data_IF_960628535296
#
_entry.id   IF_960628535296
#
_cell.length_a   1.000
_cell.length_b   1.000
_cell.length_c   1.000
_cell.angle_alpha   90.00
_cell.angle_beta   90.00
_cell.angle_gamma   90.00
#
_symmetry.space_group_name_H-M   'P 1'
#
loop_
_entity.id
_entity.type
_entity.pdbx_description
1 polymer ?
#
# COMPACT_ATOMS: atom_id res chain seq x y z
N UNK A 1 14.63 -5.88 -6.47
CA UNK A 1 13.74 -4.57 -5.79
C UNK A 1 14.58 -3.88 -5.22
N UNK A 2 14.46 -2.80 -4.92
CA UNK A 2 14.91 -1.94 -4.44
C UNK A 2 14.20 -0.96 -3.14
N UNK A 3 14.99 -0.68 -1.78
CA UNK A 3 14.08 -0.35 -0.72
C UNK A 3 14.57 0.74 0.21
N UNK A 4 13.45 1.87 0.60
CA UNK A 4 14.00 2.83 1.09
C UNK A 4 13.87 2.23 2.83
N UNK A 5 14.94 2.74 3.59
CA UNK A 5 14.53 3.18 4.61
C UNK A 5 14.25 4.23 5.49
N UNK A 6 13.10 3.86 6.07
CA UNK A 6 12.27 5.11 6.60
C UNK A 6 12.27 4.92 8.42
N UNK A 7 13.10 6.07 8.86
CA UNK A 7 13.36 5.99 10.00
C UNK A 7 12.36 5.97 10.98
N UNK A 8 12.96 5.28 12.03
CA UNK A 8 11.95 5.01 13.19
C UNK A 8 11.79 6.33 14.09
N UNK A 9 10.42 6.95 14.54
CA UNK A 9 10.22 7.89 14.89
C UNK A 9 8.73 7.95 15.45
N UNK A 10 8.34 9.00 15.74
CA UNK A 10 6.49 9.50 15.89
C UNK A 10 6.19 10.37 14.67
N UNK A 11 5.08 10.08 14.16
CA UNK A 11 4.03 11.03 12.79
C UNK A 11 2.95 11.15 13.65
N UNK A 12 2.16 11.68 13.08
CA UNK A 12 0.31 11.91 13.38
C UNK A 12 -0.02 11.01 12.06
N UNK A 13 -0.84 9.87 12.80
CA UNK A 13 -1.35 8.96 11.78
C UNK A 13 -3.31 9.69 11.59
N UNK A 14 -3.73 9.16 10.18
CA UNK A 14 -5.46 9.52 9.81
C UNK A 14 -5.34 11.11 9.52
N UNK A 15 -6.55 11.33 9.31
CA UNK A 15 -7.20 12.80 8.47
C UNK A 15 -8.24 13.10 9.54
N UNK A 16 -7.62 14.62 9.63
CA UNK A 16 -9.13 15.53 10.30
C UNK A 16 -10.14 15.70 9.64
N UNK A 17 -10.05 15.82 8.22
CA UNK A 17 -10.93 16.25 7.41
C UNK A 17 -11.31 15.13 6.38
N UNK A 18 -11.04 13.72 7.03
CA UNK A 18 -11.21 12.54 6.33
C UNK A 18 -12.44 12.15 6.68
N UNK A 19 -13.01 10.26 6.24
CA UNK A 19 -14.19 9.62 6.77
C UNK A 19 -13.72 9.34 8.40
N UNK A 20 -14.97 8.89 8.99
CA UNK A 20 -15.38 8.55 10.08
C UNK A 20 -14.10 7.62 10.68
N UNK A 21 -13.73 6.46 9.74
CA UNK A 21 -12.61 5.51 10.20
C UNK A 21 -11.48 6.15 10.03
N UNK A 22 -11.38 7.33 9.46
CA UNK A 22 -9.36 8.42 9.89
C UNK A 22 -9.51 9.01 10.64
N UNK A 23 -10.42 8.82 11.73
CA UNK A 23 -10.32 9.96 12.96
C UNK A 23 -10.47 8.94 14.15
N UNK A 24 -10.01 8.97 15.49
CA UNK A 24 -8.71 10.46 15.66
C UNK A 24 -7.63 10.71 14.83
N UNK A 25 -7.14 11.76 14.26
CA UNK A 25 -5.66 11.30 14.30
C UNK A 25 -4.95 11.77 15.20
N UNK A 26 -4.08 11.02 15.51
CA UNK A 26 -3.49 10.41 16.50
C UNK A 26 -1.92 10.20 16.73
N UNK A 27 -0.97 10.15 17.75
CA UNK A 27 0.32 10.16 17.55
C UNK A 27 0.70 8.72 17.36
N UNK A 28 1.99 8.15 16.56
CA UNK A 28 2.05 6.65 16.29
C UNK A 28 3.36 6.93 16.27
N UNK A 29 4.35 5.99 16.89
CA UNK A 29 5.91 5.82 16.91
C UNK A 29 5.96 4.51 16.09
N UNK A 30 6.79 4.37 15.58
CA UNK A 30 7.70 3.44 14.59
C UNK A 30 8.45 3.37 14.97
N UNK A 31 9.21 1.97 15.10
CA UNK A 31 10.41 1.46 14.47
C UNK A 31 10.63 1.50 13.11
N UNK A 32 12.29 1.70 13.17
CA UNK A 32 12.64 1.87 11.73
C UNK A 32 12.44 0.64 10.72
N UNK A 33 11.96 0.29 9.73
CA UNK A 33 12.12 -0.64 8.66
C UNK A 33 12.02 0.01 7.17
N UNK A 34 12.49 -0.73 6.19
CA UNK A 34 12.52 -0.58 5.00
C UNK A 34 11.27 -1.10 4.01
N UNK A 35 10.71 -0.03 3.20
CA UNK A 35 9.88 -0.08 2.09
C UNK A 35 10.13 -0.11 0.72
N UNK A 36 9.52 -1.11 -0.13
CA UNK A 36 10.21 -1.06 -1.31
C UNK A 36 9.79 0.44 -2.13
N UNK A 37 10.75 0.46 -3.23
CA UNK A 37 10.27 1.77 -3.95
C UNK A 37 9.09 2.09 -4.54
N UNK A 38 8.32 1.23 -5.34
CA UNK A 38 7.47 0.45 -6.23
C UNK A 38 6.87 -0.45 -5.42
N UNK A 39 5.52 -0.25 -5.98
CA UNK A 39 4.65 -1.95 -6.07
C UNK A 39 4.95 -2.82 -6.85
N UNK A 40 5.07 -4.32 -6.26
CA UNK A 40 5.46 -5.45 -6.89
C UNK A 40 4.73 -5.39 -8.74
N UNK A 41 6.02 -5.55 -9.12
CA UNK A 41 5.64 -5.11 -10.46
C UNK A 41 5.53 -6.70 -11.28
N UNK A 42 4.72 -7.26 -12.29
CA UNK A 42 5.11 -7.99 -12.96
C UNK A 42 5.71 -8.85 -13.49
N UNK A 43 7.24 -7.86 -13.49
CA UNK A 43 8.71 -8.73 -14.02
C UNK A 43 8.93 -9.56 -12.34
N UNK A 44 8.71 -8.28 -11.24
CA UNK A 44 9.16 -9.14 -10.14
C UNK A 44 8.49 -10.45 -9.79
N UNK A 45 7.13 -10.00 -10.22
CA UNK A 45 6.36 -11.53 -9.71
C UNK A 45 6.46 -12.76 -10.31
N UNK A 46 6.66 -12.73 -11.62
CA UNK A 46 7.23 -13.87 -12.82
C UNK A 46 7.62 -15.05 -11.88
N UNK A 47 9.32 -14.87 -11.40
CA UNK A 47 10.11 -15.75 -11.09
C UNK A 47 9.25 -16.73 -9.75
N UNK A 48 8.48 -16.11 -8.72
CA UNK A 48 7.77 -16.54 -7.67
C UNK A 48 6.81 -18.20 -8.86
N UNK A 49 6.37 -17.69 -9.51
CA UNK A 49 5.26 -18.17 -9.97
C UNK A 49 5.94 -19.40 -11.32
N UNK A 50 7.04 -19.18 -11.60
CA UNK A 50 8.27 -20.06 -11.94
C UNK A 50 8.86 -21.03 -11.09
N UNK A 51 9.40 -21.04 -10.14
CA UNK A 51 9.55 -21.36 -8.84
C UNK A 51 8.36 -22.55 -7.84
N UNK A 52 7.29 -21.80 -8.15
CA UNK A 52 6.49 -22.40 -7.23
C UNK A 52 5.60 -22.92 -7.69
N UNK A 53 4.92 -23.05 -8.92
CA UNK A 53 3.61 -23.21 -9.71
C UNK A 53 2.43 -23.01 -9.10
N UNK A 54 2.82 -22.02 -8.51
CA UNK A 54 1.13 -21.62 -8.08
C UNK A 54 0.51 -21.16 -9.15
N UNK A 55 -1.02 -20.62 -9.34
CA UNK A 55 -1.94 -20.21 -10.00
C UNK A 55 -0.86 -18.84 -10.41
N UNK A 56 -0.99 -18.45 -11.65
CA UNK A 56 -1.00 -17.04 -11.56
C UNK A 56 -2.36 -16.14 -10.95
N UNK A 57 -2.11 -15.05 -10.72
CA UNK A 57 -2.95 -14.06 -10.63
C UNK A 57 -4.32 -13.90 -11.46
N UNK A 58 -5.47 -13.37 -10.91
CA UNK A 58 -6.53 -13.36 -11.82
C UNK A 58 -6.74 -12.71 -13.05
N UNK A 59 -5.96 -11.47 -12.92
CA UNK A 59 -5.68 -10.55 -14.56
C UNK A 59 -4.18 -11.15 -15.26
N UNK A 60 -3.64 -11.67 -14.64
CA UNK A 60 -2.36 -12.31 -15.25
C UNK A 60 -2.35 -12.54 -16.80
N UNK A 61 -1.27 -11.65 -17.37
CA UNK A 61 -1.12 -11.68 -19.02
C UNK A 61 -2.40 -11.77 -19.80
N UNK A 62 -4.00 -10.79 -19.17
CA UNK A 62 -4.57 -10.22 -19.95
C UNK A 62 -4.24 -8.75 -20.53
N UNK A 63 -4.58 -8.57 -22.03
CA UNK A 63 -4.71 -7.21 -22.75
C UNK A 63 -4.86 -5.94 -21.23
N UNK A 64 -3.22 -5.20 -21.23
CA UNK A 64 -3.38 -3.98 -20.49
C UNK A 64 -3.62 -4.43 -18.83
N UNK A 65 -3.06 -5.50 -18.82
CA UNK A 65 -2.30 -6.40 -17.16
C UNK A 65 -1.10 -6.79 -17.42
N UNK A 66 -0.52 -6.78 -18.48
CA UNK A 66 0.42 -7.88 -19.20
C UNK A 66 1.97 -6.93 -19.58
N UNK A 67 2.01 -5.78 -18.88
CA UNK A 67 3.18 -5.29 -19.01
C UNK A 67 4.37 -5.30 -17.86
N UNK A 68 5.64 -5.71 -18.47
CA UNK A 68 6.19 -6.71 -17.38
C UNK A 68 6.43 -5.28 -16.12
N UNK A 69 6.76 -3.96 -16.45
CA UNK A 69 6.37 -2.65 -15.27
C UNK A 69 4.94 -2.15 -14.56
N UNK A 70 3.98 -3.03 -15.25
CA UNK A 70 3.05 -2.49 -14.68
C UNK A 70 2.75 -3.38 -13.12
N UNK A 71 2.03 -2.34 -11.61
CA UNK A 71 1.93 -3.37 -10.48
C UNK A 71 1.35 -5.13 -11.05
N UNK A 72 2.12 -5.82 -10.16
CA UNK A 72 0.78 -6.86 -10.11
C UNK A 72 -0.53 -6.86 -9.40
N UNK A 73 -1.69 -6.81 -9.97
CA UNK A 73 -2.71 -6.61 -9.45
C UNK A 73 -3.74 -8.21 -9.39
N UNK A 74 -4.65 -8.18 -8.83
CA UNK A 74 -5.32 -9.62 -8.83
C UNK A 74 -4.92 -10.21 -7.76
N UNK A 75 -4.53 -9.95 -7.03
CA UNK A 75 -3.84 -10.97 -6.01
C UNK A 75 -4.73 -10.94 -4.57
N UNK A 76 -5.12 -11.99 -4.05
CA UNK A 76 -5.81 -11.85 -3.12
C UNK A 76 -4.40 -11.60 -1.83
N UNK A 77 -4.69 -11.00 -0.72
CA UNK A 77 -4.18 -10.89 0.66
C UNK A 77 -2.75 -12.01 1.06
N UNK A 78 -3.64 -13.26 0.80
CA UNK A 78 -2.57 -14.34 1.12
C UNK A 78 -2.17 -14.54 0.10
N UNK A 79 -1.86 -14.44 -1.20
CA UNK A 79 -1.34 -14.54 -2.21
C UNK A 79 -0.17 -13.15 -2.19
N UNK A 80 -0.45 -12.31 -1.58
CA UNK A 80 0.27 -11.48 -1.49
C UNK A 80 1.15 -11.31 -0.29
N UNK A 81 0.91 -12.26 0.78
CA UNK A 81 1.55 -12.84 1.92
C UNK A 81 2.57 -14.11 0.96
N UNK A 82 2.29 -14.52 0.69
CA UNK A 82 3.07 -15.97 0.34
C UNK A 82 4.14 -15.69 -0.73
N UNK A 83 3.85 -14.43 -1.40
CA UNK A 83 5.22 -13.62 -2.19
C UNK A 83 5.76 -13.13 -1.44
N UNK A 84 5.26 -12.07 -0.22
CA UNK A 84 6.61 -11.32 0.09
C UNK A 84 7.36 -12.14 1.36
N UNK A 85 6.60 -13.65 1.71
CA UNK A 85 7.54 -14.46 2.07
C UNK A 85 8.34 -15.18 1.68
N UNK A 86 7.94 -16.00 0.40
CA UNK A 86 9.23 -16.17 -0.56
C UNK A 86 10.14 -15.19 -1.04
N UNK A 87 9.64 -13.94 -1.17
CA UNK A 87 10.81 -12.82 -1.55
C UNK A 87 12.24 -12.54 -0.36
N UNK A 88 11.41 -13.19 1.20
CA UNK A 88 12.40 -12.66 2.19
C UNK A 88 11.75 -11.14 2.70
N UNK A 89 10.62 -10.59 2.67
CA UNK A 89 9.83 -9.64 3.13
C UNK A 89 8.58 -10.12 3.66
N UNK A 90 7.82 -8.94 3.88
CA UNK A 90 6.43 -9.07 4.44
C UNK A 90 5.67 -7.63 3.73
N UNK A 91 4.61 -7.74 4.11
CA UNK A 91 3.40 -6.68 3.50
C UNK A 91 3.92 -5.83 4.44
N UNK A 92 3.70 -4.42 4.29
CA UNK A 92 3.70 -3.40 5.36
C UNK A 92 2.73 -3.43 6.79
N UNK A 93 2.90 -2.94 7.67
CA UNK A 93 1.67 -2.40 8.63
C UNK A 93 1.06 -1.26 7.85
N UNK A 94 -0.46 -1.10 8.20
CA UNK A 94 -1.24 0.34 7.93
C UNK A 94 -0.09 1.64 8.64
N UNK A 95 0.47 1.42 9.71
CA UNK A 95 1.04 2.75 10.07
C UNK A 95 2.39 3.05 9.74
N UNK A 96 3.17 1.94 8.71
CA UNK A 96 4.19 1.79 8.54
C UNK A 96 3.99 2.48 6.72
N UNK A 97 3.22 1.81 6.27
CA UNK A 97 2.25 2.48 5.03
C UNK A 97 2.18 3.54 4.80
N UNK A 98 1.16 4.11 5.80
CA UNK A 98 1.52 5.67 5.91
C UNK A 98 2.20 6.78 6.49
N UNK A 99 2.80 6.43 7.41
CA UNK A 99 4.46 7.13 7.79
C UNK A 99 5.02 7.34 6.61
N UNK A 100 5.36 6.19 6.01
CA UNK A 100 6.09 6.13 4.85
C UNK A 100 5.88 6.71 3.39
N UNK A 101 4.38 6.62 3.32
CA UNK A 101 3.22 8.01 2.61
C UNK A 101 3.77 9.27 2.83
N UNK A 102 3.10 9.42 3.71
CA UNK A 102 3.77 11.06 3.85
C UNK A 102 5.32 11.27 3.89
N UNK A 103 6.03 10.63 3.91
CA UNK A 103 7.20 11.14 3.84
C UNK A 103 8.25 12.40 4.68
N UNK A 104 7.33 12.53 6.21
CA UNK A 104 7.68 13.39 6.91
C UNK A 104 7.23 14.72 6.75
N UNK A 105 5.99 14.81 5.99
CA UNK A 105 4.99 16.05 5.87
C UNK A 105 3.84 15.16 6.57
N UNK A 106 3.41 16.24 7.65
CA UNK A 106 2.02 16.22 7.93
C UNK A 106 1.09 16.72 7.28
N UNK A 107 -0.40 16.55 7.68
CA UNK A 107 -1.41 16.91 6.47
C UNK A 107 -1.29 16.73 5.34
N UNK A 108 -0.67 16.88 4.24
CA UNK A 108 -0.47 16.55 3.00
C UNK A 108 -1.67 15.28 2.37
N UNK A 109 -2.60 16.19 1.17
CA UNK A 109 -2.99 15.29 0.94
C UNK A 109 -2.45 14.59 -0.24
N UNK A 110 -1.46 14.63 -0.63
CA UNK A 110 -0.81 14.21 -1.56
C UNK A 110 0.49 13.50 -0.84
N UNK A 111 1.19 12.79 -1.43
CA UNK A 111 2.70 12.38 -0.77
C UNK A 111 3.73 13.07 -1.43
N UNK A 112 3.34 13.73 -1.86
CA UNK A 112 4.38 14.40 -2.61
C UNK A 112 4.24 16.06 -2.66
N UNK A 113 5.00 16.94 -2.58
CA UNK A 113 4.84 18.13 -2.77
C UNK A 113 4.18 18.91 -3.97
N UNK A 114 2.87 20.10 -3.34
CA UNK A 114 2.56 20.23 -4.87
C UNK A 114 1.09 19.59 -5.52
N UNK A 115 0.31 19.87 -6.35
CA UNK A 115 -1.08 19.59 -6.91
C UNK A 115 -0.87 17.75 -7.51
N UNK A 116 -1.94 17.26 -7.28
CA UNK A 116 -1.90 15.93 -8.39
C UNK A 116 -2.20 16.29 -9.89
N UNK A 117 -1.26 14.94 -9.83
CA UNK A 117 -1.17 15.02 -11.74
C UNK A 117 -2.50 14.57 -12.15
N UNK A 118 -2.78 15.73 -12.85
CA UNK A 118 -3.94 15.89 -13.73
C UNK A 118 -4.61 14.64 -14.62
N UNK A 119 -3.50 13.65 -14.76
CA UNK A 119 -3.25 12.14 -15.40
C UNK A 119 -4.53 11.19 -14.48
N UNK A 120 -5.45 10.91 -15.01
CA UNK A 120 -6.48 9.68 -15.01
C UNK A 120 -6.06 8.31 -15.92
N UNK A 121 -5.67 7.48 -15.08
CA UNK A 121 -5.54 6.61 -16.11
C UNK A 121 -6.43 4.94 -16.02
N UNK A 122 -6.51 5.12 -17.48
CA UNK A 122 -7.69 4.02 -17.89
C UNK A 122 -7.76 2.22 -17.39
N UNK A 123 -6.55 2.21 -17.15
CA UNK A 123 -5.82 0.56 -16.37
C UNK A 123 -4.56 1.04 -15.43
N UNK A 124 -4.13 -0.14 -14.87
CA UNK A 124 -2.09 0.38 -13.91
C UNK A 124 -1.75 0.87 -14.87
N UNK A 125 -0.91 2.08 -14.28
CA UNK A 125 0.32 1.98 -15.29
C UNK A 125 1.39 1.92 -14.92
N UNK A 126 2.62 1.73 -15.97
CA UNK A 126 3.77 0.98 -15.27
C UNK A 126 4.17 1.64 -14.03
N UNK A 127 5.07 1.24 -13.12
CA UNK A 127 5.67 2.09 -11.80
C UNK A 127 6.09 3.06 -12.37
N UNK A 128 7.13 4.06 -11.39
CA UNK A 128 7.20 5.35 -11.41
C UNK A 128 6.09 6.27 -12.10
N UNK A 129 5.02 6.12 -12.24
CA UNK A 129 3.94 6.67 -12.38
C UNK A 129 3.29 8.35 -12.38
N UNK A 130 3.66 8.31 -10.76
CA UNK A 130 3.58 9.45 -10.40
C UNK A 130 4.97 9.78 -9.40
N UNK A 131 5.12 11.26 -9.37
CA UNK A 131 6.21 11.49 -8.64
C UNK A 131 6.32 10.67 -7.18
N UNK A 132 8.04 11.28 -6.95
CA UNK A 132 8.40 10.15 -5.84
C UNK A 132 8.12 11.37 -4.50
N UNK A 133 7.91 10.90 -3.36
CA UNK A 133 7.23 11.58 -1.85
C UNK A 133 9.05 11.86 -1.60
N UNK A 134 9.22 12.59 -0.31
CA UNK A 134 10.41 12.96 -0.03
C UNK A 134 11.69 11.97 0.65
N UNK A 135 10.91 10.73 0.56
CA UNK A 135 11.79 9.30 0.61
C UNK A 135 12.46 8.83 -0.35
N UNK A 136 11.69 9.21 -1.93
CA UNK A 136 12.09 8.56 -3.02
C UNK A 136 11.14 7.68 -3.07
N UNK A 137 9.65 6.98 -2.45
CA UNK A 137 8.92 6.46 -2.88
C UNK A 137 8.31 6.98 -3.98
N UNK A 138 7.64 6.04 -4.80
CA UNK A 138 6.87 6.02 -5.98
C UNK A 138 5.54 5.48 -6.00
N UNK A 139 4.84 6.22 -6.70
CA UNK A 139 3.51 5.36 -6.95
C UNK A 139 2.42 4.73 -5.44
N UNK A 140 2.26 6.00 -4.52
CA UNK A 140 2.25 6.12 -3.00
C UNK A 140 0.18 6.53 -3.29
N UNK A 141 0.06 6.67 -4.66
CA UNK A 141 -1.28 7.62 -4.55
C UNK A 141 -2.00 7.51 -6.10
N UNK A 142 -3.05 6.83 -5.91
CA UNK A 142 -4.39 6.49 -7.60
C UNK A 142 -3.19 5.28 -8.83
N UNK A 143 -2.60 4.68 -7.75
CA UNK A 143 -1.68 3.47 -8.76
C UNK A 143 -2.35 2.32 -8.53
N UNK A 144 -2.18 1.37 -7.68
CA UNK A 144 -3.07 0.74 -6.80
C UNK A 144 -3.22 0.45 -5.82
N UNK A 145 -4.65 -0.64 -5.02
CA UNK A 145 -4.97 -0.47 -3.70
C UNK A 145 -3.66 -1.09 -3.33
N UNK A 146 -3.44 -0.74 -1.98
CA UNK A 146 -1.79 -1.96 -1.77
C UNK A 146 -2.06 -2.59 -0.49
N UNK A 147 -2.45 -3.59 -0.71
CA UNK A 147 -2.60 -3.98 0.71
C UNK A 147 -1.09 -4.53 1.69
N UNK A 148 -2.18 -4.32 3.11
CA UNK A 148 -1.19 -4.06 4.85
C UNK A 148 -1.81 -5.18 5.17
N UNK A 149 -0.44 -5.91 6.37
CA UNK A 149 -0.72 -6.96 6.85
C UNK A 149 -2.08 -7.04 8.06
N UNK A 150 -2.35 -5.87 8.36
CA UNK A 150 -3.64 -5.66 9.34
C UNK A 150 -5.28 -5.87 8.73
N UNK A 151 -5.25 -6.81 9.82
CA UNK A 151 -6.94 -6.62 10.09
C UNK A 151 -7.78 -5.24 10.23
N UNK A 152 -8.97 -5.01 9.34
CA UNK A 152 -9.30 -3.79 9.26
C UNK A 152 -10.68 -3.62 10.47
N UNK A 153 -10.89 -2.01 11.33
CA UNK A 153 -12.03 -2.08 12.03
C UNK A 153 -11.73 -0.29 11.92
N UNK A 154 -12.98 0.32 11.52
CA UNK A 154 -13.62 1.53 11.48
C UNK A 154 -13.40 2.37 12.59
N UNK A 155 -13.57 1.48 13.80
CA UNK A 155 -13.15 2.40 15.02
C UNK A 155 -11.37 2.17 15.28
N UNK A 156 -10.80 1.21 14.85
CA UNK A 156 -9.50 0.99 15.31
C UNK A 156 -8.91 2.36 15.74
N UNK A 157 -8.64 3.46 14.91
CA UNK A 157 -8.07 4.90 15.52
C UNK A 157 -7.72 5.66 16.62
N UNK A 158 -9.22 4.82 17.44
CA UNK A 158 -10.05 5.37 18.55
C UNK A 158 -8.86 4.82 20.13
N UNK A 159 -8.82 3.59 19.60
CA UNK A 159 -8.21 2.52 20.68
C UNK A 159 -6.64 2.05 20.19
N UNK A 160 -6.08 2.45 19.11
CA UNK A 160 -4.68 2.17 18.55
C UNK A 160 -3.66 2.62 19.38
N UNK A 161 -2.82 1.22 20.00
CA UNK A 161 -1.41 1.30 20.32
C UNK A 161 -0.62 2.50 20.03
N UNK A 162 -0.42 3.34 20.50
CA UNK A 162 0.54 4.54 20.51
C UNK A 162 1.82 3.92 19.97
N UNK A 163 2.42 2.65 19.98
CA UNK A 163 3.41 2.49 19.58
C UNK A 163 3.45 0.74 18.30
N UNK A 164 4.35 0.90 17.33
CA UNK A 164 4.01 -0.33 16.66
C UNK A 164 2.45 -1.14 16.23
N UNK A 165 1.28 -0.49 16.13
CA UNK A 165 0.34 -0.73 15.94
C UNK A 165 -0.12 -1.91 14.94
N UNK A 166 -0.79 -2.48 14.91
CA UNK A 166 -1.02 -4.23 14.13
C UNK A 166 -1.99 -4.61 13.57
N UNK A 167 -2.63 -3.53 13.80
CA UNK A 167 -4.33 -3.59 13.94
C UNK A 167 -5.11 -4.38 14.76
N UNK A 168 -6.63 -4.68 14.88
CA UNK A 168 -7.25 -5.41 15.26
C UNK A 168 -6.54 -6.99 15.13
N UNK A 169 -6.82 -7.63 16.60
CA UNK A 169 -6.22 -9.31 16.10
C UNK A 169 -7.16 -10.20 15.46
N UNK A 170 -8.27 -9.77 15.17
CA UNK A 170 -9.32 -10.57 14.23
C UNK A 170 -10.03 -9.27 13.55
N UNK A 171 -10.80 -9.94 12.11
CA UNK A 171 -11.39 -9.16 11.16
C UNK A 171 -12.16 -10.25 9.80
N UNK A 172 -12.76 -9.43 9.44
CA UNK A 172 -13.42 -10.16 8.25
C UNK A 172 -13.19 -9.39 6.81
N UNK A 173 -11.68 -8.55 6.97
CA UNK A 173 -11.16 -7.82 5.79
C UNK A 173 -9.76 -7.13 6.55
N UNK A 174 -9.24 -6.89 5.49
CA UNK A 174 -7.72 -7.09 5.76
C UNK A 174 -7.17 -5.01 5.23
N UNK A 175 -6.54 -4.45 5.40
CA UNK A 175 -6.30 -2.70 5.52
C UNK A 175 -5.71 -2.91 3.89
N UNK A 176 -6.38 -2.30 2.77
CA UNK A 176 -5.50 -1.45 1.80
C UNK A 176 -5.34 -0.22 1.84
N UNK A 177 -4.03 0.32 0.98
CA UNK A 177 -3.86 1.80 0.92
C UNK A 177 -3.65 2.53 -0.14
N UNK A 178 -3.51 4.06 -0.22
CA UNK A 178 -3.03 4.45 -1.33
C UNK A 178 -4.51 4.77 -2.60
N UNK A 179 -5.48 4.04 -2.60
CA UNK A 179 -6.72 4.18 -3.67
C UNK A 179 -5.75 3.06 -5.00
N UNK A 180 -6.59 3.38 -6.12
CA UNK A 180 -6.42 3.08 -7.80
C UNK A 180 -6.53 4.00 -8.74
N UNK A 181 -5.81 3.40 -9.95
CA UNK A 181 -5.86 3.89 -10.77
C UNK A 181 -7.36 4.41 -11.07
N UNK A 182 -8.46 3.41 -10.92
CA UNK A 182 -9.84 4.14 -11.18
C UNK A 182 -10.48 5.20 -10.40
N UNK A 183 -9.94 5.55 -9.31
CA UNK A 183 -10.19 6.36 -8.31
C UNK A 183 -10.27 7.67 -8.63
N UNK A 184 -10.71 8.86 -8.32
CA UNK A 184 -10.50 10.07 -8.48
C UNK A 184 -9.95 10.50 -6.84
N UNK A 185 -9.61 11.54 -6.71
CA UNK A 185 -9.48 12.14 -5.20
C UNK A 185 -10.37 11.81 -4.47
N UNK A 186 -11.01 11.85 -3.09
CA UNK A 186 -10.16 11.92 -2.41
C UNK A 186 -9.47 10.71 -1.90
N UNK A 187 -9.69 9.83 -2.69
CA UNK A 187 -9.30 8.10 -2.38
C UNK A 187 -8.40 7.99 -2.61
N UNK A 188 -7.23 8.59 -2.68
CA UNK A 188 -5.74 8.34 -3.02
C UNK A 188 -4.73 9.25 -1.96
N UNK A 189 -5.69 10.21 -1.22
CA UNK A 189 -4.67 10.48 -0.16
C UNK A 189 -3.89 9.82 0.80
N UNK A 190 -2.88 9.83 1.60
CA UNK A 190 -2.16 9.38 2.11
C UNK A 190 -2.83 8.48 3.41
N UNK A 191 -3.39 9.26 4.50
CA UNK A 191 -4.42 9.24 5.22
C UNK A 191 -5.61 8.29 5.28
N UNK A 192 -6.70 8.33 3.64
CA UNK A 192 -7.36 7.25 3.58
C UNK A 192 -6.95 5.99 3.22
N UNK A 193 -8.12 5.25 4.35
CA UNK A 193 -8.20 4.43 4.21
C UNK A 193 -9.14 2.98 3.60
N UNK A 194 -8.79 2.37 3.07
CA UNK A 194 -9.60 1.07 2.06
C UNK A 194 -9.63 -0.28 2.94
N UNK A 195 -10.68 -0.80 2.57
CA UNK A 195 -10.04 -2.79 3.22
C UNK A 195 -11.18 -3.75 2.06
N UNK A 196 -10.30 -4.80 2.00
CA UNK A 196 -11.75 -5.85 1.17
C UNK A 196 -11.40 -7.04 1.57
N UNK A 197 -12.21 -7.93 1.87
CA UNK A 197 -12.17 -9.66 2.30
C UNK A 197 -11.25 -9.87 1.80
N UNK A 198 -9.98 -10.79 2.29
CA UNK A 198 -8.83 -11.42 1.90
C UNK A 198 -8.44 -11.86 0.82
N UNK A 199 -9.53 -12.97 0.28
CA UNK A 199 -9.49 -13.84 -0.69
C UNK A 199 -10.21 -13.41 -1.87
N UNK A 200 -10.72 -11.83 -1.73
CA UNK A 200 -11.07 -11.05 -3.13
C UNK A 200 -10.01 -10.63 -3.91
N UNK A 201 -9.83 -10.96 -5.00
CA UNK A 201 -8.94 -10.44 -6.37
C UNK A 201 -10.03 -9.52 -7.00
N UNK A 202 -9.31 -7.98 -6.97
CA UNK A 202 -10.02 -7.36 -8.08
C UNK A 202 -8.50 -6.61 -8.91
N UNK A 203 -9.34 -6.24 -9.75
CA UNK A 203 -7.75 -5.73 -11.26
C UNK A 203 -7.50 -4.25 -10.44
N UNK A 204 -7.80 -3.46 -9.52
CA UNK A 204 -6.97 -2.43 -8.54
C UNK A 204 -6.69 -2.70 -7.34
N UNK A 205 -6.02 -4.01 -7.28
CA UNK A 205 -5.52 -4.59 -5.85
C UNK A 205 -4.45 -4.86 -5.98
N UNK A 206 -3.08 -4.75 -5.56
CA UNK A 206 -2.15 -4.98 -5.65
C UNK A 206 -1.18 -4.91 -4.46
N UNK A 207 0.25 -4.70 -4.08
CA UNK A 207 0.66 -4.89 -3.06
C UNK A 207 2.30 -3.78 -2.86
N UNK A 208 3.05 -3.81 -1.91
CA UNK A 208 4.54 -3.39 -1.42
C UNK A 208 4.98 -4.12 -0.87
N UNK A 209 6.33 -4.16 -0.65
CA UNK A 209 7.07 -4.99 0.18
C UNK A 209 7.79 -3.85 1.36
N UNK A 210 7.32 -4.55 2.69
CA UNK A 210 8.32 -3.77 3.98
C UNK A 210 9.11 -5.35 4.52
N UNK A 211 10.44 -4.73 4.98
CA UNK A 211 11.12 -5.57 5.80
C UNK A 211 11.47 -4.76 7.01
N UNK A 212 12.02 -5.39 7.83
CA UNK A 212 12.63 -5.30 9.49
C UNK A 212 13.53 -4.83 8.81
N UNK A 213 14.63 -3.82 9.90
CA UNK A 213 16.02 -3.24 10.06
C UNK A 213 16.42 -4.01 11.10
#
# INVERSE_FOLDING_TARGET
MDFVEVAGGEFLMGDADGAPCERPVHRVRLDAFALAVTPVTNAAYAPYLDATGVPPPAFWGQAGFDDPRQPVVGVSWEEACAFAAWSGARLPTEAEWEKAARGGVDNGRLPWPGDAPAQRFTRPPRVHATPPNPLGLFDLSGVCHEWCVDWYADDYYARSPGANPLGPPTGTRRVSRGGAWRHADPWSAPGHRSSLPPALRYSDYGFRLARTI
#
